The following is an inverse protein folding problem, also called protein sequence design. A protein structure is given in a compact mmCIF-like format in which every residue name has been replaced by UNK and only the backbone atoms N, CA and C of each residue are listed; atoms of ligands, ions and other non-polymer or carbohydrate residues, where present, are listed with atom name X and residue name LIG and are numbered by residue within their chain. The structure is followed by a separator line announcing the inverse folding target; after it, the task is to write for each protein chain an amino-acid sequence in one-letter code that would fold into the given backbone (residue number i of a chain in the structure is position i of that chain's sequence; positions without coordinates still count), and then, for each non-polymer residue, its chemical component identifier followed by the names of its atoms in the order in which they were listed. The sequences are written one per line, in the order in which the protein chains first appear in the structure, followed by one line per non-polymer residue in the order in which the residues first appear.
data_IF_039232271184
#
_entry.id   IF_039232271184
#
_cell.length_a   1.000
_cell.length_b   1.000
_cell.length_c   1.000
_cell.angle_alpha   90.00
_cell.angle_beta   90.00
_cell.angle_gamma   90.00
#
_symmetry.space_group_name_H-M   'P 1'
#
loop_
_entity.id
_entity.type
_entity.pdbx_description
1 polymer ?
#
# COMPACT_ATOMS: atom_id res chain seq x y z
N UNK A 1 0.35 8.21 -15.51
CA UNK A 1 0.55 7.40 -14.32
C UNK A 1 1.21 6.32 -14.50
N UNK A 2 2.28 5.13 -13.60
CA UNK A 2 2.65 4.75 -13.85
C UNK A 2 1.94 3.27 -13.30
N UNK A 3 1.63 2.69 -13.77
CA UNK A 3 0.90 1.16 -13.84
C UNK A 3 2.05 0.15 -12.91
N UNK A 4 1.15 -0.19 -11.78
CA UNK A 4 2.05 -1.44 -10.96
C UNK A 4 1.74 -2.00 -10.85
N UNK A 5 2.21 -3.80 -10.29
CA UNK A 5 1.80 -5.33 -10.46
C UNK A 5 1.78 -5.50 -9.23
N UNK A 6 1.43 -6.54 -8.96
CA UNK A 6 1.13 -7.27 -7.58
C UNK A 6 3.05 -7.63 -7.46
N UNK A 7 3.96 -7.63 -6.25
CA UNK A 7 4.76 -7.74 -6.33
C UNK A 7 5.97 -6.57 -6.58
N UNK A 8 5.17 -5.60 -6.84
CA UNK A 8 5.72 -4.22 -6.85
C UNK A 8 6.16 -3.63 -5.97
N UNK A 9 7.62 -3.03 -5.65
CA UNK A 9 7.33 -1.73 -4.22
C UNK A 9 7.15 -0.67 -4.88
N UNK A 10 6.65 0.16 -4.06
CA UNK A 10 6.12 1.67 -4.11
C UNK A 10 6.34 2.13 -2.62
N UNK A 11 6.40 3.81 -3.12
CA UNK A 11 5.94 4.48 -1.90
C UNK A 11 4.95 5.29 -1.52
N UNK A 12 4.57 5.68 -0.96
CA UNK A 12 3.41 6.34 -0.60
C UNK A 12 3.07 7.63 -0.79
N UNK A 13 2.94 8.56 -1.39
CA UNK A 13 3.02 10.47 -1.53
C UNK A 13 1.99 11.08 -0.32
N UNK A 14 1.53 9.73 -0.06
CA UNK A 14 0.61 11.00 1.29
C UNK A 14 0.32 9.84 2.60
N UNK A 15 -0.41 10.10 3.87
CA UNK A 15 -1.03 9.33 4.94
C UNK A 15 -1.90 8.09 4.35
N UNK A 16 -1.68 7.09 5.11
CA UNK A 16 -3.02 6.21 4.61
C UNK A 16 -3.72 5.32 5.77
N UNK A 17 -4.93 5.50 6.09
CA UNK A 17 -5.38 4.53 7.18
C UNK A 17 -4.68 2.88 6.47
N UNK A 18 -4.61 2.14 7.27
CA UNK A 18 -4.02 0.32 7.20
C UNK A 18 -4.55 -0.34 8.50
N UNK A 19 -4.90 -1.70 8.33
CA UNK A 19 -5.44 -2.55 9.13
C UNK A 19 -3.88 -3.20 9.70
N UNK A 20 -3.98 -3.21 10.83
CA UNK A 20 -2.83 -4.73 11.45
C UNK A 20 -3.51 -5.80 11.15
N UNK A 21 -2.86 -7.44 10.90
CA UNK A 21 -3.94 -8.78 10.77
C UNK A 21 -4.28 -8.57 12.03
N UNK A 22 -3.49 -8.44 13.11
CA UNK A 22 -4.59 -8.54 14.75
C UNK A 22 -5.66 -7.79 14.78
N UNK A 23 -5.94 -6.48 14.28
CA UNK A 23 -7.53 -6.05 14.17
C UNK A 23 -7.64 -4.90 15.01
N UNK A 24 -5.85 -3.88 14.68
CA UNK A 24 -5.59 -2.56 15.09
C UNK A 24 -5.52 -1.68 13.71
N UNK A 25 -6.20 -0.56 13.52
CA UNK A 25 -6.08 0.45 12.39
C UNK A 25 -5.22 1.53 12.97
N UNK A 26 -4.39 1.82 12.10
CA UNK A 26 -2.97 2.48 11.97
C UNK A 26 -3.13 3.80 10.87
N UNK A 27 -2.65 4.69 11.39
CA UNK A 27 -1.52 5.78 10.15
C UNK A 27 -0.25 5.62 9.75
N UNK A 28 -0.45 4.63 8.28
CA UNK A 28 1.04 4.74 7.85
C UNK A 28 1.94 6.10 7.15
N UNK A 29 2.55 6.58 7.44
CA UNK A 29 2.76 7.88 6.97
C UNK A 29 3.46 8.04 5.22
N UNK A 30 2.93 9.35 4.86
CA UNK A 30 4.05 9.64 3.76
C UNK A 30 4.79 9.35 3.54
N UNK A 31 5.42 8.38 2.64
CA UNK A 31 6.52 8.04 2.21
C UNK A 31 7.31 6.81 2.68
N UNK A 32 6.35 6.15 3.59
CA UNK A 32 6.66 4.41 3.39
C UNK A 32 6.58 3.58 2.54
N UNK A 33 6.99 2.98 2.58
CA UNK A 33 8.20 1.34 1.43
C UNK A 33 6.64 0.79 1.89
N UNK A 34 5.89 -0.19 0.66
CA UNK A 34 5.22 -1.14 0.51
C UNK A 34 5.63 -1.91 -0.46
N UNK A 35 5.05 -2.99 -0.50
CA UNK A 35 5.12 -3.89 -1.57
C UNK A 35 3.38 -4.20 -1.85
N UNK A 36 2.91 -3.88 -2.94
CA UNK A 36 2.04 -4.70 -3.78
C UNK A 36 1.30 -5.83 -3.73
N UNK A 37 0.20 -6.17 -2.90
CA UNK A 37 -0.20 -7.37 -2.85
C UNK A 37 -1.27 -8.02 -3.44
N UNK A 38 -2.45 -6.90 -4.25
CA UNK A 38 -3.11 -7.23 -4.95
C UNK A 38 -3.36 -5.69 -5.52
N UNK A 39 -4.14 -6.10 -7.24
CA UNK A 39 -4.25 -5.06 -7.94
C UNK A 39 -5.91 -4.74 -7.88
N UNK A 40 -6.34 -4.08 -7.35
CA UNK A 40 -8.29 -3.80 -8.07
C UNK A 40 -8.52 -3.61 -9.14
N UNK A 41 -8.92 -4.16 -10.07
CA UNK A 41 -9.89 -3.56 -11.29
C UNK A 41 -9.08 -4.08 -12.32
N UNK A 42 -9.16 -3.41 -13.36
CA UNK A 42 -8.61 -4.20 -14.67
C UNK A 42 -7.22 -3.76 -14.30
N UNK A 43 -5.98 -5.03 -14.59
CA UNK A 43 -4.59 -4.79 -14.19
C UNK A 43 -3.59 -3.68 -15.24
N UNK A 44 -4.41 -3.26 -16.61
CA UNK A 44 -3.94 -2.19 -17.40
C UNK A 44 -4.54 -0.62 -17.22
N UNK A 45 -5.37 -0.67 -16.19
CA UNK A 45 -6.22 -0.12 -15.96
C UNK A 45 -6.56 -0.14 -14.33
N UNK A 46 -5.93 0.26 -13.12
CA UNK A 46 -6.04 -0.57 -11.90
C UNK A 46 -7.17 0.48 -10.86
N UNK A 47 -8.05 0.52 -10.73
CA UNK A 47 -8.61 1.19 -9.39
C UNK A 47 -8.35 1.45 -8.10
N UNK A 48 -7.37 0.90 -7.82
CA UNK A 48 -6.67 0.99 -6.22
C UNK A 48 -5.44 -0.32 -5.95
N UNK A 49 -5.10 -0.19 -5.53
CA UNK A 49 -3.89 -1.49 -4.76
C UNK A 49 -3.81 -1.63 -3.07
N UNK A 50 -4.04 -3.18 -3.15
CA UNK A 50 -3.54 -3.25 -1.92
C UNK A 50 -1.91 -3.61 -1.52
N UNK A 51 -1.93 -3.18 -0.18
CA UNK A 51 -0.75 -2.63 -0.34
C UNK A 51 -0.07 -2.94 0.86
N UNK A 52 0.78 -4.03 1.30
CA UNK A 52 1.66 -4.56 2.50
C UNK A 52 2.70 -3.51 2.84
N UNK A 53 3.17 -3.04 4.09
CA UNK A 53 3.19 -2.61 4.80
C UNK A 53 4.37 -2.87 6.22
N UNK A 54 5.65 -3.23 6.45
CA UNK A 54 6.10 -3.67 7.91
C UNK A 54 6.05 -2.51 9.02
N UNK A 55 5.66 -2.52 9.70
CA UNK A 55 5.44 -2.14 10.94
C UNK A 55 6.57 -2.04 12.07
N UNK A 56 7.59 -1.60 11.75
CA UNK A 56 9.01 -2.27 12.38
C UNK A 56 8.44 -1.91 14.44
N UNK A 57 7.88 -0.63 14.57
CA UNK A 57 7.23 -0.21 16.14
C UNK A 57 6.28 -1.49 16.61
N UNK A 58 5.67 -2.81 15.76
CA UNK A 58 4.91 -3.70 16.10
C UNK A 58 5.33 -5.19 15.87
N UNK A 59 6.73 -5.10 14.73
CA UNK A 59 7.16 -6.37 14.03
C UNK A 59 5.96 -7.01 13.58
N UNK A 60 5.15 -6.48 12.65
CA UNK A 60 4.09 -6.74 12.52
C UNK A 60 4.26 -6.09 10.71
N UNK A 61 3.02 -6.74 9.84
CA UNK A 61 2.47 -6.44 8.82
C UNK A 61 0.71 -5.53 8.74
N UNK A 62 1.09 -4.61 8.23
CA UNK A 62 -0.97 -4.01 8.09
C UNK A 62 -1.08 -3.34 6.71
N UNK A 63 -2.19 -3.53 6.01
CA UNK A 63 -2.63 -3.89 4.88
C UNK A 63 -3.91 -2.52 4.80
N UNK A 64 -3.27 -1.64 3.60
CA UNK A 64 -3.79 -1.53 2.76
C UNK A 64 -4.57 -1.06 1.52
N UNK A 65 -5.99 -0.81 0.98
CA UNK A 65 -6.53 -0.14 -0.36
C UNK A 65 -5.88 1.11 -0.34
N UNK A 66 -5.24 1.66 -1.11
CA UNK A 66 -4.98 2.57 -2.05
C UNK A 66 -4.96 3.07 -3.30
N UNK A 67 -5.46 4.53 -3.37
CA UNK A 67 -5.86 4.64 -4.32
C UNK A 67 -4.60 4.84 -5.74
N UNK A 68 -4.55 4.81 -7.08
CA UNK A 68 -3.91 4.54 -7.72
C UNK A 68 -2.98 5.96 -7.98
N UNK A 69 -3.26 7.19 -7.22
CA UNK A 69 -2.51 8.54 -7.43
C UNK A 69 -1.67 8.33 -6.38
N UNK A 70 -2.12 8.30 -5.27
CA UNK A 70 -1.41 7.74 -3.75
C UNK A 70 0.03 7.31 -3.63
N UNK A 71 0.48 6.63 -4.91
CA UNK A 71 1.60 5.83 -4.83
C UNK A 71 2.31 6.63 -5.89
N UNK A 72 3.91 6.17 -5.76
CA UNK A 72 4.88 6.21 -6.98
C UNK A 72 5.91 5.52 -6.76
N UNK A 73 6.56 5.53 -7.71
CA UNK A 73 7.73 4.66 -7.59
C UNK A 73 9.19 4.67 -6.81
N UNK A 74 9.71 3.63 -5.69
CA UNK A 74 10.67 3.78 -4.99
C UNK A 74 11.30 4.76 -5.55
#
# INVERSE_FOLDING_TARGET
MNIFRENDVIRLREEVEASIITGDEIFVPKGTIGTIVLVHGNPDQPSAYEIEFFIPGQNDFALATVDVTCVSKV
#
